data_IF_140273633502
#
_entry.id   IF_140273633502
#
_cell.length_a   1.000
_cell.length_b   1.000
_cell.length_c   1.000
_cell.angle_alpha   90.00
_cell.angle_beta   90.00
_cell.angle_gamma   90.00
#
_symmetry.space_group_name_H-M   'P 1'
#
loop_
_entity.id
_entity.type
_entity.pdbx_description
1 polymer ?
#
# COMPACT_ATOMS: atom_id res chain seq x y z
N UNK A 1 2.34 18.81 -26.68
CA UNK A 1 2.56 19.94 -27.94
C UNK A 1 1.17 20.52 -27.90
N UNK A 2 -0.04 20.04 -28.15
CA UNK A 2 -1.09 20.85 -28.25
C UNK A 2 -1.19 22.29 -27.10
N UNK A 3 -1.12 21.61 -25.87
CA UNK A 3 -1.46 22.47 -24.09
C UNK A 3 -0.26 23.75 -24.51
N UNK A 4 0.86 23.19 -24.77
CA UNK A 4 1.78 24.07 -25.03
C UNK A 4 1.48 25.18 -25.89
N UNK A 5 1.43 25.10 -27.09
CA UNK A 5 0.64 25.68 -28.15
C UNK A 5 -0.91 26.99 -28.07
N UNK A 6 -1.51 26.29 -27.20
CA UNK A 6 -2.37 26.97 -26.26
C UNK A 6 -2.25 27.72 -25.05
N UNK A 7 -1.25 27.59 -24.44
CA UNK A 7 -0.35 28.43 -23.69
C UNK A 7 0.19 29.77 -24.28
N UNK A 8 1.08 29.30 -25.59
CA UNK A 8 1.58 30.80 -26.00
C UNK A 8 0.70 31.13 -27.23
N UNK A 9 -0.48 30.34 -27.53
CA UNK A 9 -1.47 31.28 -28.29
C UNK A 9 -2.12 32.43 -27.26
N UNK A 10 -2.74 32.43 -25.96
CA UNK A 10 -2.80 33.17 -25.04
C UNK A 10 -2.23 33.83 -24.89
N UNK A 11 -1.15 33.77 -24.59
CA UNK A 11 0.11 34.68 -24.58
C UNK A 11 0.49 35.67 -25.51
N UNK A 12 0.01 35.44 -26.77
CA UNK A 12 -0.05 36.28 -27.54
C UNK A 12 -1.37 37.63 -28.04
N UNK A 13 -2.14 36.99 -27.50
CA UNK A 13 -3.80 37.69 -27.25
C UNK A 13 -3.56 38.92 -26.87
N UNK A 14 -2.80 38.90 -24.91
CA UNK A 14 -3.12 39.93 -24.45
C UNK A 14 -1.75 41.49 -24.53
N UNK A 15 -1.41 40.88 -25.62
CA UNK A 15 -0.54 42.40 -25.59
C UNK A 15 -1.36 43.51 -26.67
N UNK A 16 -2.72 43.93 -25.88
CA UNK A 16 -3.32 44.96 -26.64
C UNK A 16 -3.46 45.97 -25.35
N UNK A 17 -3.30 46.89 -25.72
CA UNK A 17 -3.10 48.34 -25.62
C UNK A 17 -3.57 48.35 -24.05
N UNK A 18 -2.71 49.13 -23.12
CA UNK A 18 -2.97 50.27 -22.75
C UNK A 18 -2.31 51.38 -23.42
N UNK A 19 -3.06 52.46 -23.71
CA UNK A 19 -2.01 53.85 -24.83
C UNK A 19 -1.35 54.69 -23.62
N UNK A 20 -0.12 54.61 -23.77
CA UNK A 20 0.80 55.15 -23.32
C UNK A 20 1.88 55.96 -24.54
N UNK A 21 2.39 56.97 -23.74
CA UNK A 21 3.29 57.75 -24.33
C UNK A 21 4.36 56.99 -25.22
N UNK A 22 5.12 57.73 -26.69
CA UNK A 22 6.01 56.98 -26.82
C UNK A 22 7.37 56.87 -26.33
N UNK A 23 7.60 57.33 -25.42
CA UNK A 23 9.07 58.02 -24.66
C UNK A 23 9.51 57.51 -23.28
N UNK A 24 8.65 57.03 -23.20
CA UNK A 24 9.05 56.31 -21.58
C UNK A 24 8.43 55.20 -20.75
N UNK A 25 7.69 54.55 -21.59
CA UNK A 25 7.13 53.33 -21.02
C UNK A 25 7.81 51.91 -21.12
N UNK A 26 8.21 51.67 -20.51
CA UNK A 26 8.93 50.28 -20.18
C UNK A 26 7.68 49.08 -19.53
N UNK A 27 7.35 47.93 -20.22
CA UNK A 27 6.42 47.02 -19.59
C UNK A 27 6.04 47.55 -18.56
N UNK A 28 4.76 47.74 -17.66
CA UNK A 28 4.23 47.93 -16.84
C UNK A 28 3.25 46.51 -16.58
N UNK A 29 3.29 46.35 -15.45
CA UNK A 29 2.06 45.07 -15.16
C UNK A 29 1.81 45.44 -13.70
N UNK A 30 0.07 45.53 -13.55
CA UNK A 30 -0.26 45.42 -12.16
C UNK A 30 0.04 44.56 -11.26
N UNK A 31 -0.36 44.01 -9.77
CA UNK A 31 -0.02 42.96 -9.22
C UNK A 31 -2.04 42.38 -9.28
N UNK A 32 -3.02 43.46 -9.61
CA UNK A 32 -4.40 42.38 -9.92
C UNK A 32 -3.87 41.79 -11.53
N UNK A 33 -3.48 42.40 -12.65
CA UNK A 33 -2.76 41.48 -13.73
C UNK A 33 -2.34 40.34 -13.30
N UNK A 34 -1.45 40.63 -12.33
CA UNK A 34 -0.49 39.17 -12.28
C UNK A 34 -1.41 38.26 -11.50
N UNK A 35 -2.52 38.31 -10.46
CA UNK A 35 -3.56 37.26 -10.33
C UNK A 35 -4.47 37.22 -11.51
N UNK A 36 -4.40 37.44 -12.00
CA UNK A 36 -5.66 37.58 -13.38
C UNK A 36 -4.74 36.40 -14.18
N UNK A 37 -3.39 36.61 -14.43
CA UNK A 37 -2.58 35.95 -15.34
C UNK A 37 -2.36 34.04 -14.54
N UNK A 38 -1.93 34.52 -12.67
CA UNK A 38 -1.69 33.30 -12.13
C UNK A 38 -2.44 33.68 -11.25
N UNK A 39 -3.98 32.58 -11.36
CA UNK A 39 -4.72 32.62 -10.71
C UNK A 39 -4.59 31.79 -9.13
N UNK A 40 -3.68 31.20 -9.03
CA UNK A 40 -3.11 30.05 -8.24
C UNK A 40 -2.91 31.08 -6.94
N UNK A 41 -1.80 32.07 -7.42
CA UNK A 41 -1.20 32.87 -6.26
C UNK A 41 -2.17 33.12 -5.13
N UNK A 42 -3.66 33.71 -5.77
CA UNK A 42 -4.81 33.82 -4.85
C UNK A 42 -5.09 32.97 -3.77
N UNK A 43 -5.33 31.70 -4.87
CA UNK A 43 -5.74 30.51 -4.03
C UNK A 43 -5.15 29.59 -3.24
N UNK A 44 -3.46 29.84 -3.59
CA UNK A 44 -2.66 28.55 -2.92
C UNK A 44 -1.51 29.20 -2.39
N UNK A 45 -0.94 30.47 -2.57
CA UNK A 45 0.28 31.17 -2.08
C UNK A 45 0.13 31.76 -0.63
N UNK A 46 -0.94 31.70 -0.16
CA UNK A 46 -1.10 32.31 0.97
C UNK A 46 -0.62 33.65 1.59
N UNK A 47 0.94 33.16 2.69
CA UNK A 47 1.45 34.42 3.28
C UNK A 47 2.43 34.87 2.03
N UNK A 48 2.99 34.03 0.84
CA UNK A 48 3.80 33.95 -0.20
C UNK A 48 3.50 34.96 -1.20
N UNK A 49 2.39 35.35 -1.24
CA UNK A 49 2.01 35.75 -2.39
C UNK A 49 2.16 37.02 -2.58
N UNK A 50 2.35 37.94 -1.99
CA UNK A 50 3.11 38.73 -2.38
C UNK A 50 4.15 39.31 -2.30
N UNK A 51 4.91 38.20 -2.02
CA UNK A 51 6.28 38.20 -2.45
C UNK A 51 6.68 37.56 -4.10
N UNK A 52 5.62 36.36 -4.31
CA UNK A 52 5.98 36.11 -5.46
C UNK A 52 5.36 36.89 -6.58
N UNK A 53 4.73 38.10 -6.62
CA UNK A 53 3.85 39.06 -7.30
C UNK A 53 4.86 39.81 -7.26
N UNK A 54 5.35 40.20 -6.18
CA UNK A 54 6.67 41.46 -6.50
C UNK A 54 8.17 41.16 -7.57
N UNK A 55 8.09 39.21 -7.42
CA UNK A 55 9.37 38.66 -8.06
C UNK A 55 8.92 38.57 -9.27
N UNK A 56 7.57 38.75 -9.77
CA UNK A 56 6.88 38.27 -10.86
C UNK A 56 6.82 40.05 -11.38
N UNK A 57 6.81 40.98 -11.28
CA UNK A 57 6.14 42.10 -11.09
C UNK A 57 8.18 42.68 -11.96
N UNK A 58 8.59 42.50 -11.12
CA UNK A 58 10.21 42.78 -11.08
C UNK A 58 10.75 42.24 -12.33
N UNK A 59 10.74 40.96 -12.97
CA UNK A 59 11.12 40.34 -13.45
C UNK A 59 10.55 40.70 -15.22
N UNK A 60 9.50 40.72 -14.58
CA UNK A 60 8.52 41.60 -16.06
C UNK A 60 8.99 43.03 -16.61
N UNK A 61 9.09 43.43 -15.25
CA UNK A 61 9.75 44.90 -16.04
C UNK A 61 11.30 44.93 -16.29
N UNK A 62 11.63 44.24 -15.78
CA UNK A 62 13.59 43.88 -16.12
C UNK A 62 13.41 43.15 -17.64
N UNK A 63 12.57 42.66 -18.03
CA UNK A 63 12.80 42.22 -18.79
C UNK A 63 12.13 42.31 -20.40
N UNK A 64 11.50 43.85 -20.00
CA UNK A 64 10.59 44.49 -21.11
C UNK A 64 9.49 43.74 -21.03
N UNK A 65 8.79 42.92 -20.28
CA UNK A 65 7.26 42.73 -20.33
C UNK A 65 7.39 41.15 -20.86
N UNK A 66 8.81 40.94 -21.14
CA UNK A 66 8.74 38.91 -20.96
C UNK A 66 8.40 37.84 -20.01
N UNK A 67 6.53 37.59 -20.03
CA UNK A 67 6.47 36.59 -18.96
C UNK A 67 7.26 34.98 -18.54
N UNK A 68 8.00 34.90 -19.47
CA UNK A 68 8.93 34.13 -19.36
C UNK A 68 9.89 34.34 -18.28
N UNK A 69 10.39 35.32 -18.44
CA UNK A 69 11.63 35.54 -17.26
C UNK A 69 10.74 36.24 -16.28
N UNK A 70 9.54 36.82 -16.19
CA UNK A 70 8.82 36.97 -15.42
C UNK A 70 9.23 35.87 -14.11
N UNK A 71 8.54 34.86 -14.80
CA UNK A 71 8.40 33.57 -14.40
C UNK A 71 9.51 32.87 -13.88
N UNK A 72 10.65 33.10 -14.56
CA UNK A 72 12.19 32.49 -14.16
C UNK A 72 12.44 33.65 -13.15
N UNK A 73 12.38 34.71 -13.14
CA UNK A 73 12.85 35.36 -11.49
C UNK A 73 11.90 34.94 -9.96
N UNK A 74 10.55 34.52 -10.16
CA UNK A 74 9.41 34.09 -9.40
C UNK A 74 9.92 32.73 -9.13
N UNK A 75 10.51 31.89 -10.03
CA UNK A 75 10.83 30.16 -9.80
C UNK A 75 12.38 30.23 -9.18
N UNK A 76 13.83 31.13 -9.28
CA UNK A 76 14.79 30.88 -9.72
C UNK A 76 15.27 32.07 -8.90
N UNK A 77 14.56 33.43 -9.22
CA UNK A 77 15.44 34.82 -8.42
C UNK A 77 15.13 34.66 -7.33
N UNK A 78 14.44 36.06 -6.98
CA UNK A 78 14.37 36.74 -5.89
C UNK A 78 12.81 36.16 -5.02
N UNK A 79 12.04 35.39 -6.40
CA UNK A 79 10.86 34.85 -5.16
C UNK A 79 11.14 33.31 -5.31
N UNK A 80 12.16 32.63 -5.45
CA UNK A 80 12.73 31.15 -5.23
C UNK A 80 12.52 30.83 -3.90
N UNK A 81 12.57 31.33 -2.90
CA UNK A 81 12.45 30.58 -1.67
C UNK A 81 11.43 30.55 -1.13
N UNK A 82 9.95 31.76 -1.86
CA UNK A 82 8.79 32.06 -1.82
C UNK A 82 7.97 30.37 -2.42
N UNK A 83 8.60 31.04 -3.44
CA UNK A 83 7.69 29.52 -4.83
C UNK A 83 8.31 27.97 -4.30
N UNK A 84 9.52 28.30 -3.63
CA UNK A 84 9.93 26.07 -2.90
C UNK A 84 8.80 26.11 -1.66
N UNK A 85 8.47 27.22 -1.09
CA UNK A 85 7.32 26.88 -0.09
C UNK A 85 6.64 26.83 -0.64
N UNK A 86 5.68 27.23 -1.33
CA UNK A 86 4.53 26.85 -1.73
C UNK A 86 4.33 25.98 -2.80
N UNK A 87 5.72 25.54 -3.63
CA UNK A 87 5.36 23.89 -4.38
C UNK A 87 6.80 23.34 -4.00
N UNK A 88 6.07 22.46 -3.20
CA UNK A 88 7.69 22.09 -2.21
C UNK A 88 7.67 20.57 -3.41
N UNK A 89 9.49 20.11 -3.46
CA UNK A 89 9.81 19.37 -4.51
C UNK A 89 9.35 19.52 -6.20
N UNK A 90 8.64 20.17 -6.10
CA UNK A 90 8.36 20.78 -8.11
C UNK A 90 9.45 20.84 -8.58
N UNK A 91 10.42 21.35 -7.83
CA UNK A 91 12.37 21.78 -9.02
C UNK A 91 13.19 20.30 -8.13
N UNK A 92 13.56 19.57 -9.15
CA UNK A 92 14.35 18.51 -9.46
C UNK A 92 15.69 18.92 -8.84
N UNK A 93 16.50 18.75 -7.30
CA UNK A 93 17.27 18.89 -6.97
C UNK A 93 18.69 18.73 -7.89
N UNK A 94 18.95 18.05 -8.62
CA UNK A 94 20.13 17.46 -9.28
C UNK A 94 19.95 18.14 -10.73
N UNK A 95 18.73 18.49 -11.33
CA UNK A 95 18.64 19.38 -12.86
C UNK A 95 18.60 20.96 -12.77
N UNK A 96 17.98 20.81 -11.55
CA UNK A 96 17.34 22.47 -11.35
C UNK A 96 15.86 22.98 -12.36
N UNK A 97 15.91 22.00 -12.98
CA UNK A 97 14.02 21.73 -13.54
C UNK A 97 13.38 21.74 -12.91
N UNK A 98 12.08 21.96 -13.79
CA UNK A 98 10.34 21.59 -12.92
C UNK A 98 10.29 19.99 -13.43
N UNK A 99 9.94 19.40 -12.39
CA UNK A 99 9.31 18.29 -12.29
C UNK A 99 8.01 18.30 -13.47
N UNK A 100 7.36 19.18 -12.95
CA UNK A 100 6.22 19.54 -13.66
C UNK A 100 5.38 20.98 -13.54
N UNK A 101 4.43 21.30 -14.37
CA UNK A 101 3.81 22.62 -14.19
C UNK A 101 3.24 22.88 -12.71
N UNK A 102 2.63 24.36 -12.79
CA UNK A 102 2.04 24.85 -11.38
C UNK A 102 0.53 23.95 -11.53
N UNK A 103 0.63 24.12 -12.80
CA UNK A 103 -1.26 23.58 -12.86
C UNK A 103 -1.28 22.13 -12.61
N UNK A 104 -0.36 21.81 -12.80
CA UNK A 104 -0.02 20.06 -13.00
C UNK A 104 -0.34 19.62 -11.47
N UNK A 105 0.62 20.29 -10.14
CA UNK A 105 0.97 20.25 -9.21
C UNK A 105 -0.18 20.40 -8.54
N UNK A 106 -1.34 21.64 -8.77
CA UNK A 106 -2.31 21.65 -8.29
C UNK A 106 -3.49 21.00 -8.69
N UNK A 107 -3.49 20.48 -9.86
CA UNK A 107 -4.08 19.13 -10.17
C UNK A 107 -3.99 17.74 -9.48
N UNK A 108 -3.04 17.57 -9.39
CA UNK A 108 -2.09 16.18 -8.87
C UNK A 108 -2.53 16.45 -7.28
N UNK A 109 -2.34 17.63 -6.31
CA UNK A 109 -2.79 17.95 -5.14
C UNK A 109 -4.55 17.69 -4.84
N UNK A 110 -5.42 18.44 -6.05
CA UNK A 110 -7.15 18.23 -5.80
C UNK A 110 -7.11 16.23 -5.99
N UNK A 111 -6.43 15.74 -6.86
CA UNK A 111 -6.44 14.24 -7.20
C UNK A 111 -5.85 13.52 -5.78
N UNK A 112 -5.10 14.24 -5.26
CA UNK A 112 -4.74 13.46 -3.69
C UNK A 112 -5.44 13.54 -2.96
N UNK A 113 -6.18 14.45 -2.52
CA UNK A 113 -7.33 14.87 -2.08
C UNK A 113 -8.67 14.00 -2.07
N UNK A 114 -8.95 14.08 -3.32
CA UNK A 114 -10.18 13.24 -3.54
C UNK A 114 -10.06 11.76 -3.50
N UNK A 115 -8.68 11.19 -3.54
CA UNK A 115 -8.43 10.07 -2.91
C UNK A 115 -8.38 9.55 -2.07
N UNK A 116 -7.60 10.22 -1.25
CA UNK A 116 -8.27 10.53 0.68
C UNK A 116 -9.70 10.39 0.65
N UNK A 117 -9.98 11.31 -0.14
CA UNK A 117 -11.93 11.59 0.33
C UNK A 117 -12.91 10.55 0.21
N UNK A 118 -12.32 9.77 -1.05
CA UNK A 118 -13.05 8.83 -1.82
C UNK A 118 -13.07 7.45 -0.77
N UNK A 119 -11.91 7.08 0.03
CA UNK A 119 -11.69 6.45 1.14
C UNK A 119 -11.66 6.63 2.16
N UNK A 120 -12.61 7.44 2.71
CA UNK A 120 -13.21 7.77 4.22
C UNK A 120 -11.84 8.75 4.84
N UNK A 121 -10.92 9.33 4.28
CA UNK A 121 -9.50 9.59 4.71
C UNK A 121 -9.71 11.21 5.03
N UNK A 122 -10.64 11.88 4.61
CA UNK A 122 -10.65 13.59 4.63
C UNK A 122 -10.02 14.04 5.44
N UNK A 123 -10.10 13.54 7.44
CA UNK A 123 -9.98 14.18 7.85
C UNK A 123 -8.10 14.20 7.61
N UNK A 124 -7.28 12.94 7.39
CA UNK A 124 -6.12 12.94 7.01
C UNK A 124 -5.60 14.23 6.06
N UNK A 125 -6.39 13.95 5.39
CA UNK A 125 -6.24 15.05 3.75
C UNK A 125 -6.64 16.43 4.62
N UNK A 126 -6.92 16.47 5.50
CA UNK A 126 -6.72 17.61 5.72
C UNK A 126 -6.01 18.00 7.05
N UNK A 127 -5.21 17.78 7.70
CA UNK A 127 -4.50 17.61 9.06
C UNK A 127 -3.21 17.67 8.16
N UNK A 128 -2.67 17.01 7.16
CA UNK A 128 -1.27 16.42 6.26
C UNK A 128 -1.08 17.00 4.54
N UNK A 129 -2.41 16.96 4.06
CA UNK A 129 -2.10 16.90 2.59
C UNK A 129 -1.29 17.31 1.74
N UNK A 130 -0.95 18.81 2.01
CA UNK A 130 -0.16 19.01 1.05
C UNK A 130 1.18 19.31 1.37
N UNK A 131 1.48 18.72 2.93
CA UNK A 131 2.86 18.15 2.95
C UNK A 131 3.47 16.96 2.28
N UNK A 132 2.27 15.73 2.85
CA UNK A 132 2.49 14.39 2.08
C UNK A 132 2.79 14.05 0.47
N UNK A 133 1.16 15.50 0.22
CA UNK A 133 1.26 15.18 -1.24
C UNK A 133 2.89 16.07 -2.28
N UNK A 134 3.17 16.86 -1.27
CA UNK A 134 5.02 17.48 -1.69
C UNK A 134 5.82 16.63 -1.85
N UNK A 135 5.52 15.51 -0.42
CA UNK A 135 6.67 14.12 -0.78
C UNK A 135 6.49 13.30 -1.45
N UNK A 136 5.12 12.88 -2.28
CA UNK A 136 5.22 11.49 -3.28
C UNK A 136 5.41 12.69 -4.40
N UNK A 137 5.65 14.16 -4.38
CA UNK A 137 6.17 14.96 -6.07
C UNK A 137 7.87 14.71 -5.81
N UNK A 138 8.11 14.25 -4.83
CA UNK A 138 9.70 14.44 -4.88
C UNK A 138 10.43 13.26 -4.66
N UNK A 139 9.07 12.24 -4.62
CA UNK A 139 9.91 10.84 -5.13
C UNK A 139 9.38 10.07 -6.41
N UNK A 140 8.66 10.82 -7.19
CA UNK A 140 8.09 10.49 -8.28
C UNK A 140 7.27 9.54 -8.16
N UNK A 141 5.77 9.68 -6.74
CA UNK A 141 4.80 8.69 -7.12
C UNK A 141 3.87 9.15 -7.60
N UNK A 142 3.46 8.45 -9.19
CA UNK A 142 2.26 8.59 -10.18
C UNK A 142 0.95 8.66 -8.79
N UNK A 143 0.09 9.17 -9.18
CA UNK A 143 -1.13 9.18 -8.40
C UNK A 143 -2.38 8.25 -8.17
N UNK A 144 -1.91 7.48 -9.36
CA UNK A 144 -2.75 5.81 -9.78
C UNK A 144 -2.08 4.51 -8.67
N UNK A 145 -0.33 5.11 -8.75
CA UNK A 145 -0.43 4.10 -8.03
C UNK A 145 -0.33 4.50 -6.02
N UNK A 146 -0.35 5.63 -6.03
CA UNK A 146 -1.11 6.27 -4.56
C UNK A 146 -2.31 5.89 -4.49
N UNK A 147 -3.10 5.79 -5.56
CA UNK A 147 -4.37 5.19 -5.34
C UNK A 147 -4.57 4.01 -4.79
N UNK A 148 -4.04 2.82 -5.55
CA UNK A 148 -3.59 1.29 -5.44
C UNK A 148 -3.35 1.40 -4.02
N UNK A 149 -2.03 2.06 -3.30
CA UNK A 149 -1.35 1.74 -1.94
C UNK A 149 -2.76 2.28 -0.83
N UNK A 150 -3.30 3.58 -0.99
CA UNK A 150 -4.59 3.96 -0.16
C UNK A 150 -5.46 2.93 -0.06
N UNK A 151 -5.99 2.31 -1.35
CA UNK A 151 -7.24 1.02 -1.55
C UNK A 151 -6.65 0.01 -0.32
N UNK A 152 -5.00 -0.70 -0.80
CA UNK A 152 -4.29 -1.72 -0.02
C UNK A 152 -4.63 -1.53 1.46
N UNK A 153 -4.45 -0.30 1.83
CA UNK A 153 -4.37 0.36 3.53
C UNK A 153 -5.70 0.15 3.80
N UNK A 154 -6.67 0.96 2.89
CA UNK A 154 -8.66 0.81 3.03
C UNK A 154 -8.98 -0.50 3.40
N UNK A 155 -8.59 -1.70 2.64
CA UNK A 155 -8.80 -3.12 3.10
C UNK A 155 -8.25 -3.24 4.54
N UNK A 156 -7.55 -3.22 5.17
CA UNK A 156 -7.17 -3.20 6.32
C UNK A 156 -7.66 -2.98 7.26
N UNK A 157 -7.43 -1.38 7.40
CA UNK A 157 -8.76 -0.38 8.01
C UNK A 157 -9.89 -0.23 8.00
N UNK A 158 -10.90 -1.09 7.02
CA UNK A 158 -12.17 -2.12 7.16
C UNK A 158 -12.52 -3.33 7.58
N UNK A 159 -11.79 -3.85 7.67
CA UNK A 159 -11.69 -5.38 8.50
C UNK A 159 -13.17 -5.00 9.52
N UNK A 160 -14.34 -5.75 9.38
CA UNK A 160 -15.25 -6.11 10.28
C UNK A 160 -14.94 -6.68 11.21
N UNK A 161 -13.97 -7.74 11.28
CA UNK A 161 -13.09 -8.33 12.51
C UNK A 161 -12.26 -7.81 13.37
N UNK A 162 -12.34 -7.32 14.57
CA UNK A 162 -11.47 -6.45 15.31
C UNK A 162 -10.74 -7.43 15.70
N UNK A 163 -10.64 -8.57 16.25
CA UNK A 163 -9.42 -9.20 16.01
C UNK A 163 -8.39 -9.93 15.33
N UNK A 164 -8.76 -10.19 14.01
CA UNK A 164 -8.31 -10.11 12.96
C UNK A 164 -7.81 -8.87 12.45
N UNK A 165 -7.79 -7.91 12.82
CA UNK A 165 -7.52 -6.72 12.24
C UNK A 165 -6.44 -6.89 13.37
N UNK A 166 -6.12 -6.96 14.43
CA UNK A 166 -5.62 -6.47 15.18
C UNK A 166 -4.22 -7.40 15.40
N UNK A 167 -4.76 -8.51 14.98
CA UNK A 167 -3.84 -10.01 14.77
C UNK A 167 -3.21 -9.68 13.15
N UNK A 168 -3.64 -8.81 12.30
CA UNK A 168 -3.19 -8.82 10.79
C UNK A 168 -1.90 -7.05 11.36
N UNK A 169 -2.08 -6.64 12.11
CA UNK A 169 -1.60 -5.11 12.21
C UNK A 169 -0.53 -5.74 13.20
N UNK A 170 -0.64 -6.73 13.77
CA UNK A 170 0.25 -7.66 14.99
C UNK A 170 1.58 -8.46 14.22
N UNK A 171 1.09 -8.55 13.22
CA UNK A 171 1.75 -9.76 11.98
C UNK A 171 2.59 -8.87 11.62
N UNK A 172 2.29 -7.77 11.08
CA UNK A 172 3.09 -6.78 10.29
C UNK A 172 4.12 -5.80 10.69
N UNK A 173 3.72 -5.69 12.15
CA UNK A 173 4.18 -5.11 13.30
C UNK A 173 5.75 -6.01 13.10
N UNK A 174 5.59 -7.03 13.58
CA UNK A 174 6.76 -8.15 13.74
C UNK A 174 7.37 -8.30 12.26
N UNK A 175 6.82 -8.33 11.08
CA UNK A 175 7.44 -8.09 9.79
C UNK A 175 8.62 -7.47 10.05
N UNK A 176 7.82 -5.82 10.44
CA UNK A 176 8.99 -4.53 10.22
C UNK A 176 9.87 -4.95 11.20
N UNK A 177 9.60 -5.01 12.38
CA UNK A 177 10.53 -5.45 13.33
C UNK A 177 11.50 -6.02 12.88
N UNK A 178 11.47 -7.23 12.24
CA UNK A 178 12.32 -8.12 11.47
C UNK A 178 12.95 -7.29 10.59
N UNK A 179 13.13 -5.94 10.07
CA UNK A 179 13.61 -5.38 9.63
C UNK A 179 14.31 -4.16 9.58
N UNK A 180 14.09 -4.41 10.97
CA UNK A 180 15.47 -3.43 12.01
C UNK A 180 14.18 -2.04 11.95
N UNK A 181 12.85 -1.86 11.67
CA UNK A 181 11.95 -0.79 11.33
C UNK A 181 11.23 -0.85 12.64
N UNK A 182 11.25 0.41 13.32
CA UNK A 182 10.34 0.82 14.93
C UNK A 182 9.25 0.76 14.19
N UNK A 183 8.77 -0.08 14.73
CA UNK A 183 7.37 -0.78 14.88
C UNK A 183 6.27 0.17 15.95
N UNK A 184 5.32 0.42 15.50
CA UNK A 184 4.20 0.59 16.07
C UNK A 184 3.23 1.09 15.41
N UNK A 185 2.45 0.45 14.51
CA UNK A 185 1.94 0.53 13.98
C UNK A 185 0.45 0.56 13.69
N UNK A 186 -0.09 1.61 14.69
CA UNK A 186 -1.64 1.87 14.79
C UNK A 186 -2.19 2.32 13.11
N UNK A 187 -3.68 2.49 12.93
CA UNK A 187 -3.66 3.04 11.77
C UNK A 187 -3.39 3.94 11.14
N UNK A 188 -2.91 5.22 11.73
CA UNK A 188 -1.92 5.90 11.16
C UNK A 188 -0.92 5.71 11.05
N UNK A 189 0.06 4.91 11.29
CA UNK A 189 1.02 4.21 10.68
C UNK A 189 0.59 3.41 9.53
N UNK A 190 -0.38 2.49 9.24
CA UNK A 190 -0.89 2.48 7.97
C UNK A 190 -0.79 2.91 6.41
N UNK A 191 -1.21 3.93 7.10
CA UNK A 191 -1.50 5.45 6.18
C UNK A 191 0.23 5.86 5.81
N UNK A 192 0.75 5.89 7.07
CA UNK A 192 1.83 6.62 6.45
C UNK A 192 2.77 5.59 5.96
N UNK A 193 2.67 4.30 5.95
CA UNK A 193 2.97 3.45 5.13
C UNK A 193 3.11 3.49 3.83
N UNK A 194 1.36 3.78 3.14
CA UNK A 194 0.85 3.94 1.97
C UNK A 194 1.62 5.06 1.38
N UNK A 195 2.31 5.74 1.87
CA UNK A 195 3.24 7.33 1.70
C UNK A 195 4.49 6.88 1.55
N UNK A 196 4.90 6.01 1.85
CA UNK A 196 6.41 5.48 2.13
C UNK A 196 7.32 4.90 0.16
N UNK A 197 7.35 6.33 -0.02
CA UNK A 197 7.92 6.43 -1.63
C UNK A 197 8.92 5.15 -1.75
N UNK A 198 9.31 4.19 -0.83
CA UNK A 198 10.12 2.73 -1.21
C UNK A 198 9.45 1.86 -1.46
N UNK A 199 8.15 2.31 -1.11
CA UNK A 199 6.99 1.03 -1.39
C UNK A 199 6.60 1.13 -2.96
N UNK A 200 6.23 0.14 -3.46
CA UNK A 200 5.35 0.01 -4.96
C UNK A 200 4.00 -0.18 -3.97
N UNK A 201 2.95 -0.33 -4.53
CA UNK A 201 2.08 -0.98 -4.47
C UNK A 201 1.80 -2.69 -4.42
N UNK A 202 2.90 -3.32 -5.87
CA UNK A 202 2.75 -4.59 -5.04
C UNK A 202 3.66 -5.15 -3.85
N UNK A 203 4.66 -4.15 -4.17
CA UNK A 203 5.48 -4.75 -2.41
C UNK A 203 4.21 -4.23 -1.23
N UNK A 204 3.83 -3.28 -1.04
CA UNK A 204 2.70 -3.37 0.07
C UNK A 204 1.75 -4.25 -0.21
N UNK A 205 0.95 -4.56 -0.99
CA UNK A 205 -0.20 -5.50 -1.20
C UNK A 205 0.28 -6.79 -0.74
N UNK A 206 1.62 -6.99 -1.41
CA UNK A 206 2.31 -8.51 -0.77
C UNK A 206 2.78 -8.36 0.72
N UNK A 207 2.82 -7.62 1.23
CA UNK A 207 3.11 -7.62 2.27
C UNK A 207 1.49 -7.72 3.44
N UNK A 208 0.61 -6.92 3.02
CA UNK A 208 -0.79 -6.88 3.37
C UNK A 208 -1.33 -8.10 3.37
N UNK A 209 -1.32 -8.74 2.54
CA UNK A 209 -1.82 -10.35 2.09
C UNK A 209 -0.67 -11.31 3.11
N UNK A 210 0.39 -10.79 3.52
CA UNK A 210 1.20 -11.84 4.20
C UNK A 210 0.67 -11.97 5.60
N UNK A 211 0.62 -10.50 6.40
CA UNK A 211 0.00 -10.33 7.58
C UNK A 211 -1.08 -10.94 7.81
N UNK A 212 -2.23 -10.76 6.92
CA UNK A 212 -3.39 -11.45 6.90
C UNK A 212 -3.91 -12.71 6.63
N UNK A 213 -2.27 -13.71 5.69
CA UNK A 213 -2.04 -15.15 5.77
C UNK A 213 -1.95 -15.70 7.23
N UNK A 214 -1.18 -14.82 7.45
CA UNK A 214 -0.54 -15.11 8.90
C UNK A 214 -1.60 -15.12 10.02
N UNK A 215 -1.86 -14.16 10.40
CA UNK A 215 -3.34 -13.80 11.34
C UNK A 215 -4.32 -14.73 11.15
N UNK A 216 -4.51 -15.11 9.61
CA UNK A 216 -5.57 -15.87 9.64
C UNK A 216 -5.48 -17.50 10.34
N UNK A 217 -4.18 -17.79 9.45
CA UNK A 217 -3.29 -19.14 10.27
C UNK A 217 -3.42 -19.12 11.78
N UNK A 218 -2.87 -18.04 12.63
CA UNK A 218 -2.64 -17.62 13.83
C UNK A 218 -3.96 -18.22 14.27
N UNK A 219 -5.31 -17.13 13.82
CA UNK A 219 -6.65 -17.76 14.46
C UNK A 219 -6.93 -19.17 14.32
N UNK A 220 -6.98 -19.78 12.97
CA UNK A 220 -7.25 -21.08 13.06
C UNK A 220 -6.39 -22.44 14.02
N UNK A 221 -5.24 -22.23 14.18
CA UNK A 221 -4.08 -22.89 14.66
C UNK A 221 -3.91 -22.70 15.90
N UNK A 222 -3.78 -21.32 16.32
CA UNK A 222 -3.30 -20.90 17.63
C UNK A 222 -1.43 -20.92 17.47
N UNK A 223 -0.99 -20.62 16.66
CA UNK A 223 0.07 -21.31 15.96
C UNK A 223 0.92 -20.10 14.63
N UNK A 224 2.24 -19.04 14.94
CA UNK A 224 2.43 -18.35 13.92
C UNK A 224 3.30 -19.22 12.44
N UNK A 225 2.44 -18.48 11.42
CA UNK A 225 2.95 -19.09 10.04
C UNK A 225 4.04 -18.71 10.17
N UNK A 226 4.89 -18.96 9.57
CA UNK A 226 6.60 -19.17 9.12
C UNK A 226 6.92 -18.21 8.32
N UNK A 227 7.14 -17.14 7.63
CA UNK A 227 7.58 -16.19 6.69
C UNK A 227 7.81 -16.92 5.04
N UNK A 228 8.91 -18.50 5.09
CA UNK A 228 9.14 -18.67 4.14
C UNK A 228 8.08 -19.79 3.21
N UNK A 229 6.86 -20.22 4.38
CA UNK A 229 5.54 -20.53 4.43
C UNK A 229 4.78 -19.51 3.49
N UNK A 230 4.33 -18.36 4.01
CA UNK A 230 3.63 -17.39 3.65
C UNK A 230 4.30 -17.10 2.08
N UNK A 231 5.56 -16.54 2.03
CA UNK A 231 6.14 -16.34 0.45
C UNK A 231 5.43 -17.55 -0.46
N UNK A 232 5.90 -18.63 -0.05
CA UNK A 232 5.20 -20.10 -0.78
C UNK A 232 4.16 -20.03 -1.02
N UNK A 233 3.44 -19.87 -0.34
CA UNK A 233 1.48 -20.01 -0.78
C UNK A 233 0.85 -18.87 -1.51
N UNK A 234 2.13 -17.01 -1.24
CA UNK A 234 1.74 -16.66 -2.22
C UNK A 234 2.05 -16.49 -3.44
N UNK A 235 3.12 -16.95 -3.58
CA UNK A 235 4.04 -17.73 -5.03
C UNK A 235 3.00 -18.49 -5.49
N UNK A 236 2.39 -19.83 -4.87
CA UNK A 236 1.57 -20.32 -5.33
C UNK A 236 -0.03 -20.14 -5.57
N UNK A 237 0.04 -18.68 -5.53
CA UNK A 237 -1.51 -18.25 -6.00
C UNK A 237 -2.37 -18.63 -5.02
N UNK A 238 -2.28 -18.82 -3.57
CA UNK A 238 -3.71 -18.82 -2.80
C UNK A 238 -3.83 -17.22 -2.73
N UNK A 239 -4.87 -17.38 -2.50
CA UNK A 239 -6.18 -15.88 -2.18
C UNK A 239 -6.40 -15.78 -0.75
N UNK A 240 -6.28 -14.89 -0.31
CA UNK A 240 -6.65 -14.43 1.45
C UNK A 240 -7.89 -15.16 1.90
N UNK A 241 -9.12 -14.97 0.99
CA UNK A 241 -10.03 -15.70 0.93
C UNK A 241 -10.43 -17.03 0.87
N UNK A 242 -9.40 -17.59 0.56
CA UNK A 242 -9.30 -19.25 0.39
C UNK A 242 -8.61 -19.75 1.29
N UNK A 243 -7.60 -19.36 2.12
CA UNK A 243 -6.83 -19.74 2.82
C UNK A 243 -7.26 -20.37 4.06
N UNK A 244 -8.23 -19.79 4.77
CA UNK A 244 -8.62 -20.19 5.92
C UNK A 244 -9.40 -21.70 5.95
N UNK A 245 -9.97 -21.45 4.57
CA UNK A 245 -10.81 -23.30 4.73
C UNK A 245 -9.28 -24.36 4.43
N UNK A 246 -8.47 -24.06 3.64
CA UNK A 246 -7.17 -24.77 3.82
C UNK A 246 -6.79 -24.94 4.90
N UNK A 247 -6.42 -23.90 6.04
CA UNK A 247 -5.85 -23.45 7.23
C UNK A 247 -6.53 -24.55 8.29
N UNK A 248 -7.92 -24.50 8.15
CA UNK A 248 -8.74 -25.24 8.66
C UNK A 248 -8.77 -27.10 8.83
N UNK A 249 -8.63 -27.28 7.49
CA UNK A 249 -8.13 -28.41 6.91
C UNK A 249 -6.56 -29.37 7.14
N UNK A 250 -5.88 -28.29 7.37
CA UNK A 250 -4.80 -28.48 8.01
C UNK A 250 -4.69 -28.37 8.94
N UNK A 251 -5.13 -27.88 10.10
CA UNK A 251 -4.96 -27.86 11.03
C UNK A 251 -6.01 -29.46 12.15
N UNK A 252 -6.91 -29.59 11.19
CA UNK A 252 -7.99 -30.76 12.03
C UNK A 252 -6.93 -31.68 11.13
N UNK A 253 -6.15 -32.04 10.38
CA UNK A 253 -5.16 -33.03 9.66
C UNK A 253 -4.39 -33.62 10.94
N UNK A 254 -3.48 -31.86 10.60
CA UNK A 254 -2.66 -32.49 11.73
C UNK A 254 -3.10 -32.99 13.31
N UNK A 255 -4.29 -32.68 13.70
CA UNK A 255 -4.68 -32.66 15.06
C UNK A 255 -4.81 -34.37 15.22
N UNK A 256 -5.43 -34.69 13.88
CA UNK A 256 -5.78 -36.24 13.70
C UNK A 256 -4.63 -37.23 13.34
N UNK A 257 -3.61 -36.68 12.89
CA UNK A 257 -2.55 -37.53 12.65
C UNK A 257 -1.65 -37.42 14.07
N UNK A 258 -1.59 -36.26 14.67
CA UNK A 258 -0.53 -36.03 16.01
C UNK A 258 -1.18 -37.32 16.96
N UNK A 259 -2.33 -36.91 16.89
CA UNK A 259 -3.37 -38.32 17.81
C UNK A 259 -2.91 -39.77 17.96
N UNK A 260 -2.94 -40.41 16.13
CA UNK A 260 -2.68 -41.19 15.72
C UNK A 260 -1.48 -41.74 16.09
N UNK A 261 -0.30 -40.67 15.92
CA UNK A 261 1.28 -40.74 16.19
C UNK A 261 1.38 -41.15 17.74
N UNK A 262 0.52 -40.21 18.65
CA UNK A 262 0.78 -40.61 19.87
C UNK A 262 0.40 -41.74 20.42
N UNK A 263 -0.80 -42.36 20.00
CA UNK A 263 -1.34 -43.90 19.97
C UNK A 263 -0.48 -45.17 19.64
N UNK A 264 0.47 -44.77 18.65
CA UNK A 264 1.33 -45.20 18.33
C UNK A 264 2.95 -45.31 18.92
N UNK A 265 2.83 -44.43 20.07
CA UNK A 265 4.23 -44.83 20.25
C UNK A 265 4.95 -43.56 19.56
N UNK A 266 4.96 -42.68 18.55
CA UNK A 266 5.85 -42.21 17.71
C UNK A 266 5.92 -40.94 17.94
N UNK A 267 7.25 -40.41 18.22
CA UNK A 267 7.79 -39.32 18.82
C UNK A 267 7.00 -37.87 18.08
N UNK A 268 6.82 -38.17 16.49
CA UNK A 268 6.66 -37.25 15.73
C UNK A 268 5.05 -36.36 15.97
N UNK A 269 5.50 -35.36 15.95
CA UNK A 269 4.40 -34.05 16.05
C UNK A 269 4.21 -33.67 14.78
N UNK A 270 3.05 -33.96 13.82
CA UNK A 270 3.13 -32.77 12.83
C UNK A 270 2.49 -31.81 12.86
N UNK A 271 2.91 -30.63 12.50
CA UNK A 271 2.26 -29.09 12.47
C UNK A 271 1.07 -28.94 11.30
N UNK A 272 0.38 -27.88 11.69
CA UNK A 272 -0.47 -27.79 10.78
C UNK A 272 -0.09 -27.53 9.64
N UNK A 273 1.45 -26.46 9.77
CA UNK A 273 2.06 -25.73 8.78
C UNK A 273 2.94 -27.11 7.74
N UNK A 274 3.72 -28.23 8.54
CA UNK A 274 4.10 -28.75 7.67
C UNK A 274 2.73 -30.08 6.69
N UNK A 275 1.82 -29.91 7.58
CA UNK A 275 0.09 -30.38 6.54
C UNK A 275 0.06 -29.51 5.20
N UNK A 276 0.35 -28.22 5.70
CA UNK A 276 0.20 -27.51 4.47
C UNK A 276 1.13 -27.36 3.53
N UNK A 277 2.32 -27.36 4.16
CA UNK A 277 3.57 -27.47 2.95
C UNK A 277 3.38 -28.94 2.12
N UNK A 278 3.13 -29.67 2.88
CA UNK A 278 3.13 -31.00 2.39
C UNK A 278 2.28 -31.01 0.84
N UNK A 279 0.66 -30.49 1.39
CA UNK A 279 -0.26 -30.58 0.79
C UNK A 279 -0.83 -29.72 -0.51
N UNK A 280 0.40 -28.18 -0.24
CA UNK A 280 0.19 -27.39 -1.73
C UNK A 280 1.35 -27.42 -2.45
N UNK A 281 2.59 -27.87 -1.31
CA UNK A 281 3.96 -27.83 -2.37
C UNK A 281 4.44 -29.20 -2.60
N UNK A 282 3.82 -30.34 -2.10
CA UNK A 282 3.97 -31.97 -1.89
C UNK A 282 5.59 -32.21 -1.96
N UNK A 283 5.82 -31.44 -0.65
CA UNK A 283 6.69 -32.27 0.46
C UNK A 283 6.48 -33.72 0.69
N UNK A 284 7.49 -34.57 -0.43
CA UNK A 284 7.75 -36.13 -0.65
C UNK A 284 7.90 -36.73 0.78
N UNK A 285 8.49 -35.99 2.13
CA UNK A 285 9.22 -36.41 3.42
C UNK A 285 7.47 -36.11 3.94
N UNK A 286 7.18 -35.11 4.24
CA UNK A 286 6.28 -35.03 5.41
C UNK A 286 5.09 -35.56 4.34
N UNK A 287 4.52 -36.04 2.93
CA UNK A 287 3.94 -36.79 2.34
C UNK A 287 3.77 -38.23 2.91
N UNK A 288 5.41 -38.56 2.62
CA UNK A 288 5.32 -40.01 3.11
C UNK A 288 5.40 -40.50 4.58
N UNK A 289 5.60 -39.23 5.10
CA UNK A 289 4.77 -39.55 7.12
C UNK A 289 3.45 -39.76 6.86
N UNK A 290 2.95 -38.76 6.19
CA UNK A 290 1.31 -38.53 6.57
C UNK A 290 0.66 -39.83 6.22
N UNK A 291 0.97 -40.44 4.95
CA UNK A 291 0.78 -42.04 4.15
C UNK A 291 1.51 -43.22 4.94
N UNK A 292 2.16 -42.95 5.53
CA UNK A 292 2.60 -44.16 6.75
C UNK A 292 1.38 -43.98 7.81
N UNK A 293 1.25 -42.82 8.50
CA UNK A 293 -0.02 -42.71 9.74
C UNK A 293 -1.19 -43.39 9.26
N UNK A 294 -1.95 -42.67 7.68
CA UNK A 294 -2.96 -42.80 7.49
C UNK A 294 -2.98 -44.69 7.34
N UNK A 295 -1.82 -45.15 6.59
CA UNK A 295 -2.07 -46.47 6.43
C UNK A 295 -2.28 -47.32 7.59
N UNK A 296 -1.23 -46.82 8.55
CA UNK A 296 -1.42 -47.63 9.86
C UNK A 296 -3.43 -47.41 11.07
N UNK A 297 -3.38 -46.27 10.45
CA UNK A 297 -4.83 -45.93 10.95
C UNK A 297 -5.37 -47.11 10.28
N UNK A 298 -5.36 -47.01 8.71
CA UNK A 298 -6.69 -48.09 8.55
C UNK A 298 -6.13 -49.58 8.66
N UNK A 299 -4.75 -50.11 8.70
CA UNK A 299 -4.32 -51.34 9.45
C UNK A 299 -5.12 -51.62 10.65
N UNK A 300 -5.11 -50.76 11.45
CA UNK A 300 -5.36 -50.94 13.27
C UNK A 300 -7.09 -50.85 13.32
N UNK A 301 -7.91 -50.16 11.68
CA UNK A 301 -8.62 -50.35 12.16
C UNK A 301 -9.75 -51.22 12.06
N UNK A 302 -9.01 -51.91 10.85
CA UNK A 302 -9.27 -53.49 9.73
C UNK A 302 -9.16 -54.73 10.86
N UNK A 303 -7.96 -54.54 12.16
CA UNK A 303 -7.56 -55.65 13.24
C UNK A 303 -8.59 -55.55 13.98
N UNK A 304 -8.78 -54.42 14.75
CA UNK A 304 -10.14 -54.19 15.33
C UNK A 304 -11.57 -54.68 14.78
N UNK A 305 -11.59 -54.81 13.55
CA UNK A 305 -13.19 -54.38 13.16
C UNK A 305 -13.14 -56.17 12.60
N UNK A 306 -11.74 -57.34 12.16
CA UNK A 306 -11.25 -58.29 12.12
C UNK A 306 -11.54 -59.21 13.37
N UNK A 307 -10.85 -58.64 14.48
CA UNK A 307 -10.98 -59.20 16.12
C UNK A 307 -12.26 -58.95 16.71
N UNK A 308 -13.22 -58.30 16.25
CA UNK A 308 -15.09 -57.90 16.42
C UNK A 308 -15.81 -59.43 15.73
N UNK A 309 -15.19 -59.48 14.38
CA UNK A 309 -15.61 -60.92 14.02
C UNK A 309 -15.28 -61.71 14.50
N UNK A 310 -14.39 -61.99 15.10
CA UNK A 310 -13.99 -63.92 15.52
C UNK A 310 -14.42 -63.48 16.90
N UNK A 311 -14.61 -62.88 17.84
CA UNK A 311 -15.28 -62.67 18.78
C UNK A 311 -17.16 -62.72 18.49
N UNK A 312 -17.40 -62.46 17.72
CA UNK A 312 -18.95 -62.28 17.46
C UNK A 312 -18.58 -64.38 17.11
N UNK A 313 -18.15 -64.03 16.10
CA UNK A 313 -18.09 -65.94 15.14
C UNK A 313 -18.17 -67.14 16.26
N UNK A 314 -17.24 -66.98 17.65
CA UNK A 314 -17.00 -67.76 18.96
C UNK A 314 -18.20 -67.93 19.87
N UNK A 315 -19.10 -66.74 19.89
CA UNK A 315 -20.37 -66.51 20.63
C UNK A 315 -21.64 -67.99 19.69
N UNK A 316 -21.42 -67.43 18.46
CA UNK A 316 -22.40 -68.51 18.01
C UNK A 316 -22.17 -69.66 17.33
N UNK A 317 -20.99 -70.22 18.00
CA UNK A 317 -20.76 -71.64 17.64
C UNK A 317 -21.06 -72.06 19.30
N UNK A 318 -21.46 -71.72 20.05
CA UNK A 318 -21.52 -72.54 21.29
C UNK A 318 -23.26 -72.29 21.96
N UNK A 319 -23.71 -72.40 20.94
CA UNK A 319 -25.59 -72.62 20.93
C UNK A 319 -26.31 -73.50 20.39
N UNK A 320 -25.03 -74.37 20.04
CA UNK A 320 -25.61 -75.81 18.68
C UNK A 320 -25.68 -76.73 19.58
N UNK A 321 -24.99 -77.07 21.03
CA UNK A 321 -24.61 -78.49 20.61
C UNK A 321 -25.76 -78.29 22.40
N UNK A 322 -26.63 -78.97 22.44
CA UNK A 322 -27.38 -79.34 23.34
C UNK A 322 -28.66 -79.81 22.49
#
# INVERSE_FOLDING_TARGET
ENEAKAYESNQNQNTATAGSDPDKDGAVITREQVFTLLPWLQKFAGNDADTLVDAYVKGFIESDGLATQALAEMRFGEGSEAYSRVFVNIIDPETGALKMTETEYLAGLEDFNTILTQNDLAGYAASVGREKYATLVGLDVAMPEFAKRVKSIKGVIDMVDEELKAATIATYNDYFASQGVAAGLDEAGLLAIALDPNLNSDILSGRINSAELGAIYEGVTEQKLGLGTVQKLLGAGIKVGQAEKQFEVAAQSARLLSSAARRQRRATTLSAENVLEASIFGDQETLSTIQAIQNQIASASTAVLGARRTQTGAVTGLTEAT
#
